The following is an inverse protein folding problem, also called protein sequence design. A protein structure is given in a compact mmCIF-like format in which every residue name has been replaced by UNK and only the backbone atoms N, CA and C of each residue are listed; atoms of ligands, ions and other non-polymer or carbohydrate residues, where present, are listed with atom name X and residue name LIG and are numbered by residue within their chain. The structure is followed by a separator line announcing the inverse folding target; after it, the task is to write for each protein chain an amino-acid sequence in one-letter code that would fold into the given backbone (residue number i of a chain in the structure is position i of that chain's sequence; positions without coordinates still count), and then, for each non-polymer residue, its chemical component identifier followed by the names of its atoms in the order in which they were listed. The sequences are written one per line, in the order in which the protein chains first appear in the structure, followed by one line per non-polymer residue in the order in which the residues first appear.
data_IF_290146979785
#
_entry.id   IF_290146979785
#
_cell.length_a   1.000
_cell.length_b   1.000
_cell.length_c   1.000
_cell.angle_alpha   90.00
_cell.angle_beta   90.00
_cell.angle_gamma   90.00
#
_symmetry.space_group_name_H-M   'P 1'
#
loop_
_entity.id
_entity.type
_entity.pdbx_description
1 polymer ?
#
# COMPACT_ATOMS: atom_id res chain seq x y z
N UNK A 1 39.60 -30.93 28.72
CA UNK A 1 39.32 -30.39 26.95
C UNK A 1 37.91 -30.76 27.08
N UNK A 2 36.75 -29.19 27.17
CA UNK A 2 35.51 -29.12 26.71
C UNK A 2 34.84 -28.17 27.52
N UNK A 3 35.00 -27.15 26.96
CA UNK A 3 34.19 -25.62 27.04
C UNK A 3 33.96 -25.08 25.96
N UNK A 4 33.95 -24.87 24.76
CA UNK A 4 34.00 -24.53 23.47
C UNK A 4 32.43 -24.73 22.27
N UNK A 5 31.73 -25.47 23.37
CA UNK A 5 30.46 -26.02 22.73
C UNK A 5 29.29 -24.89 22.87
N UNK A 6 29.36 -24.82 24.22
CA UNK A 6 28.10 -23.83 24.99
C UNK A 6 27.82 -22.42 24.60
N UNK A 7 28.92 -21.45 24.29
CA UNK A 7 29.40 -20.45 23.89
C UNK A 7 28.64 -20.43 22.22
N UNK A 8 28.68 -21.16 21.13
CA UNK A 8 28.54 -20.94 19.76
C UNK A 8 27.22 -21.61 19.57
N UNK A 9 26.66 -22.14 20.51
CA UNK A 9 25.03 -22.36 20.93
C UNK A 9 24.37 -21.02 21.21
N UNK A 10 24.48 -20.15 22.48
CA UNK A 10 24.32 -18.82 22.95
C UNK A 10 24.26 -17.87 21.69
N UNK A 11 25.26 -17.81 20.67
CA UNK A 11 25.62 -16.95 20.13
C UNK A 11 24.38 -17.10 18.57
N UNK A 12 24.41 -18.54 18.59
CA UNK A 12 23.51 -18.03 17.59
C UNK A 12 21.76 -18.53 17.87
N UNK A 13 21.36 -18.58 19.16
CA UNK A 13 20.07 -18.15 19.88
C UNK A 13 20.19 -16.97 20.11
N UNK A 14 21.09 -15.98 20.25
CA UNK A 14 21.04 -14.51 20.06
C UNK A 14 20.75 -14.19 18.75
N UNK A 15 21.56 -14.14 18.21
CA UNK A 15 21.39 -14.03 16.73
C UNK A 15 20.18 -14.52 15.98
N UNK A 16 19.35 -15.10 16.12
CA UNK A 16 17.95 -15.57 16.13
C UNK A 16 17.09 -14.86 16.33
N UNK A 17 16.79 -14.88 18.20
CA UNK A 17 15.82 -13.61 18.57
C UNK A 17 16.37 -12.39 17.63
N UNK A 18 17.64 -11.80 17.85
CA UNK A 18 17.94 -10.25 16.96
C UNK A 18 16.91 -10.20 16.06
N UNK A 19 17.30 -11.40 14.78
CA UNK A 19 16.89 -11.56 13.54
C UNK A 19 14.92 -11.09 13.45
N UNK A 20 14.41 -12.08 14.13
CA UNK A 20 13.44 -12.54 14.50
C UNK A 20 12.40 -10.71 15.34
N UNK A 21 12.88 -10.22 16.36
CA UNK A 21 12.64 -8.95 16.76
C UNK A 21 13.08 -8.31 15.41
N UNK A 22 13.64 -8.24 14.89
CA UNK A 22 13.99 -7.19 13.42
C UNK A 22 12.71 -7.11 12.62
N UNK A 23 12.56 -8.37 12.04
CA UNK A 23 11.45 -9.00 11.50
C UNK A 23 10.07 -8.11 11.79
N UNK A 24 9.65 -8.56 12.81
CA UNK A 24 8.37 -8.21 13.67
C UNK A 24 8.17 -6.50 13.51
N UNK A 25 9.54 -5.86 13.76
CA UNK A 25 9.53 -4.40 13.68
C UNK A 25 9.46 -3.82 12.82
N UNK A 26 9.97 -4.43 11.41
CA UNK A 26 9.77 -3.96 10.18
C UNK A 26 7.97 -4.65 9.57
N UNK A 27 7.93 -5.40 10.22
CA UNK A 27 6.32 -5.61 9.48
C UNK A 27 5.47 -4.53 10.08
N UNK A 28 5.10 -4.86 11.60
CA UNK A 28 4.82 -3.65 12.02
C UNK A 28 4.81 -2.05 11.74
N UNK A 29 6.07 -1.47 11.15
CA UNK A 29 6.37 -0.50 10.72
C UNK A 29 5.55 -1.13 9.40
N UNK A 30 5.75 -1.48 8.33
CA UNK A 30 5.41 -1.89 6.81
C UNK A 30 3.36 -1.41 7.42
N UNK A 31 3.05 -2.60 8.00
CA UNK A 31 1.45 -2.03 8.31
C UNK A 31 1.19 -0.41 9.01
N UNK A 32 1.68 0.35 9.64
CA UNK A 32 1.57 1.58 9.45
C UNK A 32 1.44 2.03 8.57
N UNK A 33 2.71 2.06 7.62
CA UNK A 33 2.36 3.02 6.37
C UNK A 33 2.02 2.30 6.02
N UNK A 34 1.31 1.60 5.73
CA UNK A 34 0.00 1.13 4.96
C UNK A 34 -1.25 1.47 5.61
N UNK A 35 -1.75 1.73 6.53
CA UNK A 35 -2.57 2.52 7.31
C UNK A 35 -3.07 3.47 7.18
N UNK A 36 -1.66 4.31 7.56
CA UNK A 36 -1.60 6.13 6.79
C UNK A 36 -1.83 6.15 5.57
N UNK A 37 -0.99 5.35 4.46
CA UNK A 37 -1.59 5.45 3.14
C UNK A 37 -2.83 5.31 2.93
N UNK A 38 -3.41 4.60 3.18
CA UNK A 38 -5.04 4.02 3.01
C UNK A 38 -5.71 5.40 3.38
N UNK A 39 -5.52 5.42 4.80
CA UNK A 39 -5.87 7.02 5.20
C UNK A 39 -6.09 8.04 4.54
N UNK A 40 -4.80 8.50 3.97
CA UNK A 40 -4.48 9.41 2.85
C UNK A 40 -5.16 9.67 1.67
N UNK A 41 -5.58 7.83 1.10
CA UNK A 41 -6.43 8.30 0.18
C UNK A 41 -7.63 7.96 0.69
N UNK A 42 -7.81 7.61 1.50
CA UNK A 42 -9.54 7.69 1.83
C UNK A 42 -10.02 9.07 1.81
N UNK A 43 -8.91 10.14 2.97
CA UNK A 43 -9.17 11.67 2.56
C UNK A 43 -9.46 12.15 1.43
N UNK A 44 -8.22 11.85 0.31
CA UNK A 44 -8.12 12.17 -1.07
C UNK A 44 -9.05 11.98 -1.91
N UNK A 45 -9.61 10.57 -1.77
CA UNK A 45 -10.62 10.12 -2.87
C UNK A 45 -12.16 10.04 -1.91
N UNK A 46 -12.78 10.21 -0.87
CA UNK A 46 -13.62 10.57 -0.32
C UNK A 46 -14.14 9.33 -0.08
N UNK A 47 -13.14 7.56 0.20
CA UNK A 47 -13.85 6.42 -0.07
C UNK A 47 -12.98 5.99 1.12
N UNK A 48 -13.30 5.00 2.15
CA UNK A 48 -12.57 4.21 2.71
C UNK A 48 -12.09 2.61 2.41
N UNK A 49 -10.83 2.38 2.42
CA UNK A 49 -10.11 1.22 1.59
C UNK A 49 -9.76 0.30 2.81
N UNK A 50 -10.41 -1.27 2.58
CA UNK A 50 -9.88 -1.96 3.56
C UNK A 50 -9.33 -3.43 2.59
N UNK A 51 -8.33 -3.82 2.62
CA UNK A 51 -7.82 -5.16 1.72
C UNK A 51 -8.72 -6.53 2.71
N UNK A 52 -8.99 -7.39 2.30
CA UNK A 52 -9.88 -8.19 2.93
C UNK A 52 -9.19 -9.79 2.31
N UNK A 53 -8.63 -10.89 3.08
CA UNK A 53 -8.36 -11.89 2.89
C UNK A 53 -8.37 -13.12 3.70
N UNK A 54 -9.42 -14.20 3.56
CA UNK A 54 -9.60 -15.17 4.64
C UNK A 54 -8.52 -16.21 4.02
N UNK A 55 -7.63 -17.24 4.74
CA UNK A 55 -7.13 -18.18 3.49
C UNK A 55 -7.85 -19.55 3.75
N UNK A 56 -8.73 -20.02 2.25
CA UNK A 56 -9.58 -21.25 3.04
C UNK A 56 -9.08 -22.19 2.94
N UNK A 57 -7.55 -22.82 3.08
CA UNK A 57 -7.00 -23.69 4.01
C UNK A 57 -6.70 -23.85 4.90
N UNK A 58 -6.71 -22.78 5.64
CA UNK A 58 -6.28 -22.69 7.11
C UNK A 58 -6.91 -21.58 8.23
N UNK A 59 -8.31 -21.30 6.96
CA UNK A 59 -8.70 -19.82 7.71
C UNK A 59 -8.08 -19.09 8.27
N UNK A 60 -7.00 -18.75 8.58
CA UNK A 60 -5.99 -17.52 8.70
C UNK A 60 -6.91 -15.94 7.94
N UNK A 61 -6.65 -15.14 8.56
CA UNK A 61 -7.05 -13.40 8.11
C UNK A 61 -5.40 -13.23 8.13
N UNK A 62 -5.26 -12.82 6.55
CA UNK A 62 -4.33 -11.75 6.29
C UNK A 62 -4.33 -10.34 6.87
N UNK A 63 -3.43 -10.13 6.70
CA UNK A 63 -3.31 -8.28 7.30
C UNK A 63 -2.72 -7.76 5.67
N UNK A 64 -3.01 -6.45 5.08
CA UNK A 64 -2.97 -5.87 3.95
C UNK A 64 -2.00 -5.91 3.71
N UNK A 65 -0.64 -5.64 4.58
CA UNK A 65 0.76 -5.85 3.95
C UNK A 65 1.14 -7.79 3.42
N UNK A 66 0.51 -8.68 4.31
CA UNK A 66 0.57 -10.15 3.96
C UNK A 66 -0.29 -9.96 2.57
N UNK A 67 -1.11 -9.83 2.04
CA UNK A 67 -2.20 -10.02 1.15
C UNK A 67 -1.64 -8.99 0.19
N UNK A 68 -0.29 -7.52 -0.13
CA UNK A 68 -0.05 -6.58 -0.92
C UNK A 68 1.52 -7.47 -1.24
N UNK A 69 2.17 -8.20 0.10
CA UNK A 69 3.28 -8.80 -0.62
C UNK A 69 3.24 -10.95 -1.23
N UNK A 70 2.10 -11.12 -0.42
CA UNK A 70 1.43 -12.67 -1.11
C UNK A 70 1.64 -12.43 -2.68
N UNK A 71 1.04 -11.21 -3.32
CA UNK A 71 0.52 -11.46 -4.61
C UNK A 71 1.92 -11.73 -5.50
N UNK A 72 2.18 -12.38 -6.39
CA UNK A 72 3.41 -12.52 -7.22
C UNK A 72 3.31 -11.56 -8.64
N UNK A 73 3.91 -10.66 -8.43
CA UNK A 73 4.29 -9.93 -9.62
C UNK A 73 3.97 -9.96 -10.90
N UNK A 74 3.16 -11.46 -11.46
CA UNK A 74 2.70 -11.84 -12.56
C UNK A 74 1.27 -11.49 -12.90
N UNK A 75 1.30 -10.39 -14.05
CA UNK A 75 -0.27 -10.17 -14.45
C UNK A 75 -1.28 -11.10 -14.42
N UNK A 76 -0.90 -12.32 -14.65
CA UNK A 76 -1.76 -13.62 -14.65
C UNK A 76 -1.90 -14.28 -13.72
N UNK A 77 -1.34 -14.08 -12.79
CA UNK A 77 -2.08 -14.54 -11.19
C UNK A 77 -2.73 -13.90 -10.23
N UNK A 78 -3.82 -13.93 -10.48
CA UNK A 78 -5.12 -13.17 -9.48
C UNK A 78 -4.77 -13.50 -8.18
N UNK A 79 -3.95 -14.03 -7.52
CA UNK A 79 -4.19 -14.80 -6.52
C UNK A 79 -3.01 -14.51 -5.48
N UNK A 80 -2.83 -14.06 -3.87
CA UNK A 80 -1.86 -13.74 -3.26
C UNK A 80 -2.38 -15.14 -2.19
N UNK A 81 -0.49 -15.32 -1.63
CA UNK A 81 0.17 -16.60 -1.41
C UNK A 81 -0.19 -16.50 0.64
N UNK A 82 -1.09 -17.49 0.98
CA UNK A 82 -1.26 -17.27 2.32
C UNK A 82 0.45 -17.44 3.01
N UNK A 83 0.40 -16.36 4.16
CA UNK A 83 2.27 -16.56 4.98
C UNK A 83 2.05 -18.15 6.24
N UNK A 84 0.54 -18.65 6.30
CA UNK A 84 0.64 -19.64 7.29
C UNK A 84 1.12 -21.32 6.54
N UNK A 85 0.41 -21.25 5.54
CA UNK A 85 0.12 -22.58 4.65
C UNK A 85 0.53 -22.25 3.58
N UNK A 86 0.87 -21.03 2.93
CA UNK A 86 1.52 -21.18 1.32
C UNK A 86 0.10 -21.50 0.21
N UNK A 87 -1.29 -21.51 0.77
CA UNK A 87 -2.30 -21.72 -0.18
C UNK A 87 -2.17 -20.70 -0.93
N UNK A 88 -2.66 -20.22 -1.97
CA UNK A 88 -3.01 -19.03 -3.01
C UNK A 88 -4.36 -19.58 -2.96
N UNK A 89 -4.70 -18.07 -3.20
CA UNK A 89 -6.05 -17.66 -3.45
C UNK A 89 -6.10 -16.19 -3.72
N UNK A 90 -7.84 -15.63 -4.17
CA UNK A 90 -8.13 -14.32 -4.96
C UNK A 90 -8.28 -13.45 -3.36
N UNK A 91 -7.76 -12.27 -3.16
CA UNK A 91 -7.87 -11.54 -2.30
C UNK A 91 -9.44 -10.70 -2.61
N UNK A 92 -9.53 -9.85 -2.12
CA UNK A 92 -10.92 -8.49 -2.01
C UNK A 92 -10.37 -7.20 -1.69
N UNK A 93 -10.96 -6.36 -1.70
CA UNK A 93 -10.68 -4.81 -1.53
C UNK A 93 -12.11 -4.61 -0.80
N UNK A 94 -12.73 -4.17 0.16
CA UNK A 94 -13.80 -3.74 0.32
C UNK A 94 -13.66 -2.24 0.69
N UNK A 95 -14.73 -1.52 -0.54
CA UNK A 95 -14.66 0.01 -0.22
C UNK A 95 -16.00 0.76 0.13
N UNK A 96 -15.91 1.39 1.10
CA UNK A 96 -16.87 2.19 2.05
C UNK A 96 -16.80 3.36 1.49
N UNK A 97 -18.20 3.72 1.43
CA UNK A 97 -18.55 5.17 1.07
C UNK A 97 -19.89 5.71 2.63
N UNK A 98 -20.33 6.31 2.41
CA UNK A 98 -20.93 7.27 3.52
C UNK A 98 -22.19 6.03 3.83
N UNK A 99 -22.94 5.35 2.80
CA UNK A 99 -24.09 5.00 2.44
C UNK A 99 -23.99 3.56 2.38
N UNK A 100 -22.85 3.05 2.02
CA UNK A 100 -22.48 1.49 1.16
C UNK A 100 -21.64 0.61 1.63
N UNK A 101 -20.97 -0.08 1.49
CA UNK A 101 -20.36 -1.27 0.90
C UNK A 101 -19.91 -1.68 -0.20
N UNK A 102 -19.24 -2.45 -0.71
CA UNK A 102 -19.18 -2.85 -1.93
C UNK A 102 -17.94 -3.56 -1.82
N UNK A 103 -17.95 -5.08 -1.86
CA UNK A 103 -16.57 -6.13 -2.00
C UNK A 103 -16.37 -6.37 -3.59
N UNK A 104 -14.80 -5.96 -3.68
CA UNK A 104 -14.63 -5.59 -5.48
C UNK A 104 -13.38 -7.10 -5.11
N UNK A 105 -12.83 -7.33 -6.41
CA UNK A 105 -11.84 -7.90 -6.66
C UNK A 105 -10.58 -7.15 -6.42
N UNK A 106 -9.52 -7.20 -5.87
CA UNK A 106 -8.57 -6.60 -5.32
C UNK A 106 -7.09 -6.91 -6.51
N UNK A 107 -6.45 -6.54 -7.18
CA UNK A 107 -5.39 -6.87 -8.14
C UNK A 107 -4.07 -6.37 -7.56
N UNK A 108 -2.96 -6.99 -7.77
CA UNK A 108 -1.86 -6.79 -7.49
C UNK A 108 -1.12 -5.61 -8.55
N UNK A 109 -0.04 -4.39 -8.30
CA UNK A 109 0.29 -3.87 -8.55
C UNK A 109 0.59 -4.28 -10.09
N UNK A 110 1.23 -5.56 -10.60
CA UNK A 110 1.52 -5.23 -11.94
C UNK A 110 0.31 -5.81 -12.60
N UNK A 111 -0.74 -6.81 -11.84
CA UNK A 111 -1.94 -6.71 -12.78
C UNK A 111 -2.98 -5.45 -12.76
N UNK A 112 -2.99 -4.44 -12.37
CA UNK A 112 -3.33 -3.08 -12.63
C UNK A 112 -2.34 -2.42 -14.01
N UNK A 113 -1.73 -2.35 -13.73
CA UNK A 113 -0.70 -1.27 -14.79
C UNK A 113 -0.96 -2.62 -15.96
N UNK A 114 -1.21 -3.90 -16.28
CA UNK A 114 -1.76 -4.31 -17.21
C UNK A 114 -2.78 -4.34 -17.81
N UNK A 115 -3.79 -4.52 -17.09
CA UNK A 115 -5.23 -4.16 -17.29
C UNK A 115 -5.42 -2.66 -17.48
N UNK A 116 -4.99 -1.90 -17.10
CA UNK A 116 -5.00 -0.27 -17.41
C UNK A 116 -4.49 -0.09 -19.19
N UNK A 117 -4.12 -0.54 -19.86
CA UNK A 117 -3.99 -0.63 -21.36
C UNK A 117 -5.01 -0.68 -22.44
N UNK A 118 -5.24 0.51 -22.68
CA UNK A 118 -6.47 0.94 -23.68
C UNK A 118 -7.22 1.29 -22.84
N UNK A 119 -7.32 1.78 -21.62
CA UNK A 119 -8.27 2.33 -20.33
C UNK A 119 -7.91 3.76 -20.84
N UNK A 120 -7.48 4.30 -20.96
CA UNK A 120 -6.34 5.75 -20.49
C UNK A 120 -7.74 6.80 -21.50
N UNK A 121 -8.80 6.41 -22.29
CA UNK A 121 -9.96 7.48 -22.93
C UNK A 121 -10.85 7.59 -22.05
N UNK A 122 -11.23 6.59 -20.87
CA UNK A 122 -11.99 6.63 -20.09
C UNK A 122 -12.20 7.86 -18.49
N UNK A 123 -12.61 8.41 -18.32
CA UNK A 123 -13.24 8.88 -17.33
C UNK A 123 -12.78 8.47 -15.71
N UNK A 124 -12.22 8.67 -14.79
CA UNK A 124 -12.67 8.66 -13.68
C UNK A 124 -13.57 7.92 -13.02
N UNK A 125 -15.05 8.33 -13.88
CA UNK A 125 -16.55 7.88 -13.34
C UNK A 125 -16.62 6.45 -14.23
N UNK A 126 -15.89 6.66 -15.52
CA UNK A 126 -16.23 5.14 -15.83
C UNK A 126 -15.46 4.03 -15.68
N UNK A 127 -14.15 4.23 -15.21
CA UNK A 127 -13.56 3.54 -14.50
C UNK A 127 -14.24 3.13 -13.70
N UNK A 128 -14.47 3.87 -12.73
CA UNK A 128 -14.88 3.43 -11.65
C UNK A 128 -16.12 2.39 -11.66
N UNK A 129 -16.91 2.93 -12.57
CA UNK A 129 -18.54 1.87 -12.98
C UNK A 129 -17.76 0.75 -13.59
N UNK A 130 -17.72 1.09 -14.64
CA UNK A 130 -17.13 -0.03 -15.39
C UNK A 130 -16.45 -1.41 -15.11
N UNK A 131 -14.96 -0.39 -14.46
CA UNK A 131 -13.75 -1.12 -14.29
C UNK A 131 -13.23 -0.93 -12.52
N UNK A 132 -14.26 -0.81 -11.95
CA UNK A 132 -14.25 -1.23 -10.34
C UNK A 132 -12.97 -1.36 -9.89
N UNK A 133 -12.82 -2.66 -10.09
CA UNK A 133 -11.76 -3.65 -9.15
C UNK A 133 -10.11 -2.91 -10.08
N UNK A 134 -9.94 -2.63 -10.95
CA UNK A 134 -8.97 -2.25 -11.65
C UNK A 134 -8.75 -0.52 -11.20
N UNK A 135 -9.84 0.63 -11.14
CA UNK A 135 -10.06 1.95 -10.76
C UNK A 135 -9.10 1.70 -9.21
N UNK A 136 -9.37 1.16 -8.09
CA UNK A 136 -9.34 0.79 -6.77
C UNK A 136 -8.68 0.62 -6.35
N UNK A 137 -7.68 -0.88 -7.19
CA UNK A 137 -6.66 -1.29 -6.69
C UNK A 137 -5.58 -0.29 -7.60
N UNK A 138 -5.86 0.42 -8.74
CA UNK A 138 -5.03 1.56 -8.70
C UNK A 138 -4.64 2.87 -8.18
N UNK A 139 -5.75 3.22 -7.42
CA UNK A 139 -5.36 4.34 -6.18
C UNK A 139 -4.47 3.60 -4.91
N UNK A 140 -5.12 2.44 -4.47
CA UNK A 140 -4.24 1.21 -3.41
C UNK A 140 -3.11 1.80 -3.61
N UNK A 141 -3.13 0.93 -4.63
CA UNK A 141 -1.52 0.36 -4.88
C UNK A 141 -0.53 1.72 -5.56
N UNK A 142 -0.90 2.69 -6.04
CA UNK A 142 0.18 3.60 -7.06
C UNK A 142 -0.54 5.45 -6.45
N UNK A 143 -1.54 5.08 -5.66
CA UNK A 143 -1.94 6.67 -4.80
C UNK A 143 -3.26 6.96 -6.09
N UNK A 144 -2.89 7.24 -7.18
CA UNK A 144 -4.00 7.92 -8.37
C UNK A 144 -3.59 6.66 -9.31
N UNK A 145 -5.11 7.21 -10.36
CA UNK A 145 -5.30 6.19 -11.82
C UNK A 145 -3.94 6.87 -12.86
N UNK A 146 -3.49 8.23 -13.05
CA UNK A 146 -2.32 8.89 -13.47
C UNK A 146 -1.25 8.20 -13.26
N UNK A 147 -1.03 8.04 -11.63
CA UNK A 147 0.44 7.97 -11.34
C UNK A 147 0.90 6.26 -11.57
N UNK A 148 -0.70 5.56 -11.76
CA UNK A 148 -0.58 4.28 -12.42
C UNK A 148 -0.81 4.06 -13.74
N UNK A 149 -1.08 5.06 -14.83
CA UNK A 149 -1.16 5.10 -16.16
C UNK A 149 0.54 6.25 -16.48
N UNK A 150 0.53 7.04 -15.78
CA UNK A 150 2.27 7.15 -16.19
C UNK A 150 3.27 6.30 -15.76
N UNK A 151 3.28 4.76 -14.39
CA UNK A 151 3.95 3.96 -14.52
C UNK A 151 3.80 3.21 -15.71
N UNK A 152 3.21 3.13 -16.40
CA UNK A 152 3.07 2.67 -18.18
C UNK A 152 3.63 3.17 -19.42
N UNK A 153 4.00 4.73 -19.08
CA UNK A 153 4.31 5.20 -20.34
C UNK A 153 2.80 6.29 -20.86
N UNK A 154 1.63 6.03 -20.37
CA UNK A 154 0.91 6.62 -20.95
C UNK A 154 0.30 8.11 -19.88
N UNK A 155 -0.04 8.60 -20.86
CA UNK A 155 -0.47 10.16 -20.65
C UNK A 155 -2.15 10.10 -20.31
N UNK A 156 -2.40 9.97 -18.85
CA UNK A 156 -3.89 10.35 -18.48
C UNK A 156 -4.33 11.96 -18.76
N UNK A 157 -5.50 12.24 -19.54
CA UNK A 157 -5.57 13.61 -19.74
C UNK A 157 -6.28 14.08 -18.63
N UNK A 158 -7.47 13.71 -17.73
CA UNK A 158 -8.19 13.72 -16.70
C UNK A 158 -7.92 13.66 -15.58
N UNK A 159 -8.17 15.29 -14.92
CA UNK A 159 -7.60 16.06 -13.83
C UNK A 159 -8.66 15.16 -12.78
N UNK A 160 -7.68 14.89 -11.25
CA UNK A 160 -8.47 13.94 -10.32
C UNK A 160 -8.50 14.45 -9.38
N UNK A 161 -7.86 16.13 -8.85
CA UNK A 161 -7.61 16.13 -7.83
C UNK A 161 -7.84 17.98 -7.58
N UNK A 162 -8.98 18.37 -6.95
CA UNK A 162 -8.36 19.46 -6.47
C UNK A 162 -8.28 19.87 -5.20
N UNK A 163 -7.84 21.08 -4.94
CA UNK A 163 -7.66 21.41 -3.70
C UNK A 163 -6.88 20.25 -2.44
N UNK A 164 -5.86 19.38 -3.09
CA UNK A 164 -5.51 18.51 -2.30
C UNK A 164 -4.47 18.71 -0.97
N UNK A 165 -3.92 20.47 -1.05
CA UNK A 165 -2.96 20.97 -0.04
C UNK A 165 -3.76 20.68 1.70
N UNK A 166 -4.86 20.84 1.68
CA UNK A 166 -5.70 20.94 2.92
C UNK A 166 -5.47 19.90 3.13
N UNK A 167 -5.99 18.92 2.24
CA UNK A 167 -6.33 17.20 2.83
C UNK A 167 -4.77 16.64 2.79
N UNK A 168 -3.71 16.64 2.14
CA UNK A 168 -2.52 15.87 3.04
C UNK A 168 -2.14 16.72 3.72
N UNK A 169 -2.30 17.63 4.51
CA UNK A 169 -1.55 18.71 5.56
C UNK A 169 -1.41 17.49 6.73
N UNK A 170 -1.96 17.52 6.54
CA UNK A 170 -1.76 16.29 8.50
C UNK A 170 -0.97 14.99 8.34
N UNK A 171 -0.42 14.37 7.25
CA UNK A 171 0.14 13.32 6.59
C UNK A 171 1.61 14.01 6.37
N UNK A 172 1.98 14.95 6.16
CA UNK A 172 3.44 15.50 6.04
C UNK A 172 4.20 15.09 7.40
N UNK A 173 5.48 14.75 7.05
CA UNK A 173 6.64 14.04 7.62
C UNK A 173 6.67 12.57 8.56
N UNK A 174 4.69 12.40 8.42
CA UNK A 174 4.01 10.74 8.79
C UNK A 174 4.24 9.89 7.65
N UNK A 175 4.15 10.35 6.01
CA UNK A 175 4.82 9.63 5.13
C UNK A 175 5.73 10.50 4.20
N UNK A 176 6.48 9.20 3.50
CA UNK A 176 7.54 10.13 2.50
C UNK A 176 7.00 11.15 1.59
N UNK A 177 7.55 11.81 1.34
CA UNK A 177 6.83 13.27 0.57
C UNK A 177 6.77 12.24 -0.54
N UNK A 178 7.50 11.63 -1.21
CA UNK A 178 7.37 10.79 -2.56
C UNK A 178 5.64 9.86 -2.64
N UNK A 179 5.66 9.14 -1.25
CA UNK A 179 4.27 8.44 -1.35
C UNK A 179 3.13 9.51 -1.23
N UNK A 180 3.51 10.53 -0.75
CA UNK A 180 2.01 11.69 -1.30
C UNK A 180 1.62 12.47 -2.23
N UNK A 181 3.33 12.56 -3.07
CA UNK A 181 2.87 12.92 -4.18
C UNK A 181 2.41 12.17 -5.25
N UNK A 182 2.84 11.04 -5.01
CA UNK A 182 2.15 10.15 -5.83
C UNK A 182 0.45 9.87 -5.76
N UNK A 183 0.13 10.12 -4.69
CA UNK A 183 -1.68 9.87 -3.90
C UNK A 183 -1.97 11.15 -4.78
N UNK A 184 -1.55 12.50 -5.02
CA UNK A 184 -1.90 13.53 -5.28
C UNK A 184 -1.05 13.86 -6.61
N UNK A 185 -0.42 13.18 -7.13
CA UNK A 185 -0.21 13.85 -8.70
C UNK A 185 0.21 15.08 -9.11
N UNK A 186 1.56 14.90 -7.91
CA UNK A 186 2.58 16.24 -8.45
C UNK A 186 3.76 15.46 -8.04
N UNK A 187 4.76 16.17 -8.16
CA UNK A 187 6.25 16.22 -8.25
C UNK A 187 6.24 16.08 -6.43
N UNK A 188 7.24 14.85 -6.00
CA UNK A 188 7.51 15.18 -4.85
C UNK A 188 8.35 16.15 -4.17
N UNK A 189 8.90 17.19 -5.01
CA UNK A 189 9.38 18.76 -4.69
C UNK A 189 8.16 19.58 -4.03
N UNK A 190 7.16 19.25 -5.11
CA UNK A 190 5.74 20.32 -4.89
C UNK A 190 5.65 20.05 -3.11
N UNK A 191 5.37 18.89 -2.79
CA UNK A 191 5.17 18.58 -1.81
C UNK A 191 6.07 18.82 -0.37
N UNK A 192 7.33 18.52 -1.00
CA UNK A 192 8.53 19.24 -0.04
C UNK A 192 8.32 20.42 0.31
N UNK A 193 8.11 20.56 -0.90
CA UNK A 193 7.73 22.54 -0.78
C UNK A 193 6.83 23.10 0.45
N UNK A 194 5.81 22.73 0.31
CA UNK A 194 4.44 22.75 1.53
C UNK A 194 5.13 22.32 2.76
N UNK A 195 5.42 21.10 3.08
CA UNK A 195 6.11 20.95 3.84
C UNK A 195 7.06 21.69 4.86
N UNK A 196 8.31 22.22 4.50
CA UNK A 196 9.28 23.11 4.60
C UNK A 196 8.42 24.62 4.64
N UNK A 197 7.80 25.27 4.03
CA UNK A 197 6.74 26.24 4.29
C UNK A 197 5.83 26.12 5.65
N UNK A 198 4.76 25.26 5.47
CA UNK A 198 4.87 24.72 7.00
C UNK A 198 5.80 24.15 8.66
N UNK A 199 6.87 24.60 7.92
CA UNK A 199 8.05 24.63 9.40
C UNK A 199 7.84 22.52 9.35
N UNK A 200 6.85 21.51 9.05
CA UNK A 200 7.23 20.08 9.55
C UNK A 200 8.62 19.09 9.03
N UNK A 201 8.76 19.09 10.05
CA UNK A 201 10.03 18.12 9.63
C UNK A 201 9.79 17.03 8.44
N UNK A 202 10.64 16.43 7.71
CA UNK A 202 10.57 15.68 7.31
C UNK A 202 10.49 14.09 7.50
N UNK A 203 9.60 13.04 6.98
CA UNK A 203 9.78 11.34 7.15
C UNK A 203 11.09 10.50 7.82
N UNK A 204 11.23 10.44 8.79
CA UNK A 204 12.14 9.68 9.08
C UNK A 204 11.63 7.85 9.69
N UNK A 205 12.21 7.03 9.49
CA UNK A 205 11.87 5.58 9.98
C UNK A 205 12.21 5.18 11.13
N UNK A 206 12.69 5.82 11.57
CA UNK A 206 13.25 6.34 13.29
C UNK A 206 12.10 6.55 14.04
N UNK A 207 11.70 8.05 14.04
CA UNK A 207 10.61 8.12 14.23
C UNK A 207 9.08 7.43 14.28
N UNK A 208 9.24 6.77 12.97
CA UNK A 208 8.24 5.72 12.43
C UNK A 208 7.73 4.80 13.78
N UNK A 209 9.52 4.40 14.05
CA UNK A 209 9.57 2.89 14.56
C UNK A 209 9.16 2.79 16.52
N UNK A 210 9.27 4.33 16.67
CA UNK A 210 9.45 5.11 18.54
C UNK A 210 7.99 5.53 18.76
N UNK A 211 7.41 5.48 17.89
CA UNK A 211 5.84 5.69 17.91
C UNK A 211 4.96 4.54 17.39
N UNK A 212 5.27 2.91 17.40
CA UNK A 212 4.70 2.30 17.33
C UNK A 212 4.72 1.38 19.01
#
# INVERSE_FOLDING_TARGET
MGMSMSCAMSQRIETKQTLEIKLEQKAKMLARLLALKMELISVIHGEKYETKARCPQCARQLSGVEIISGFNQNPKDFTTRCTGCNHRFEPSLVCLDDISSIEIKFYCSAQVLDQLRGLQDLTMDELARKHAGIYRSAIVHHGSVRSAFKMIGIEYQFEEFTNWENKITPFLGFLPDKTIADCVNVSPYVVRKLRNQLGVAGYSKAKMLQSV
#
